data_IF_543160714420
#
_entry.id   IF_543160714420
#
_cell.length_a   1.000
_cell.length_b   1.000
_cell.length_c   1.000
_cell.angle_alpha   90.00
_cell.angle_beta   90.00
_cell.angle_gamma   90.00
#
_symmetry.space_group_name_H-M   'P 1'
#
loop_
_entity.id
_entity.type
_entity.pdbx_description
1 polymer ?
#
# COMPACT_ATOMS: atom_id res chain seq x y z
N UNK A 1 -6.09 61.32 55.89
CA UNK A 1 -6.51 59.93 55.75
C UNK A 1 -6.48 59.50 54.16
N UNK A 2 -7.04 58.66 53.75
CA UNK A 2 -6.70 58.31 52.62
C UNK A 2 -8.30 58.54 51.60
N UNK A 3 -8.18 59.10 50.26
CA UNK A 3 -9.01 59.07 49.58
C UNK A 3 -9.84 57.80 49.17
N UNK A 4 -11.11 57.34 49.46
CA UNK A 4 -11.71 56.16 48.70
C UNK A 4 -11.82 56.16 47.14
N UNK A 5 -11.27 54.70 46.05
CA UNK A 5 -11.63 55.10 45.12
C UNK A 5 -13.21 54.77 44.46
N UNK A 6 -13.48 55.71 43.35
CA UNK A 6 -15.05 55.18 43.39
C UNK A 6 -15.56 53.98 42.69
N UNK A 7 -16.79 54.26 43.58
CA UNK A 7 -17.85 52.63 42.77
C UNK A 7 -18.10 52.83 41.43
N UNK A 8 -17.91 51.76 40.67
CA UNK A 8 -18.26 51.62 39.42
C UNK A 8 -19.83 51.68 38.80
N UNK A 9 -19.98 52.69 38.38
CA UNK A 9 -21.83 53.18 38.03
C UNK A 9 -22.67 51.90 36.89
N UNK A 10 -23.97 52.20 37.06
CA UNK A 10 -25.10 51.21 36.95
C UNK A 10 -25.06 50.95 35.70
N UNK A 11 -24.13 49.75 34.97
CA UNK A 11 -24.32 49.71 33.45
C UNK A 11 -22.86 48.93 32.79
N UNK A 12 -21.67 49.48 33.40
CA UNK A 12 -20.70 48.29 33.07
C UNK A 12 -21.17 46.82 33.24
N UNK A 13 -20.90 46.14 32.44
CA UNK A 13 -20.96 44.73 32.25
C UNK A 13 -19.20 44.38 32.94
N UNK A 14 -19.20 43.62 33.72
CA UNK A 14 -17.32 43.02 33.94
C UNK A 14 -16.87 42.40 33.44
N UNK A 15 -15.86 43.00 32.82
CA UNK A 15 -14.55 42.63 31.84
C UNK A 15 -14.34 41.23 32.42
N UNK A 16 -15.15 40.28 31.70
CA UNK A 16 -14.88 39.18 31.71
C UNK A 16 -13.18 38.23 31.43
N UNK A 17 -12.31 38.73 32.13
CA UNK A 17 -11.28 38.06 32.06
C UNK A 17 -11.26 36.45 31.94
N UNK A 18 -10.86 36.32 30.70
CA UNK A 18 -10.89 34.81 29.63
C UNK A 18 -9.92 34.22 30.39
N UNK A 19 -9.73 33.24 31.29
CA UNK A 19 -9.37 33.01 32.21
C UNK A 19 -9.23 31.28 31.46
N UNK A 20 -8.01 31.57 30.07
CA UNK A 20 -7.79 30.40 29.42
C UNK A 20 -7.41 28.97 30.70
N UNK A 21 -8.39 27.92 29.91
CA UNK A 21 -8.41 26.15 30.87
C UNK A 21 -6.75 25.99 31.36
N UNK A 22 -6.22 25.58 32.27
CA UNK A 22 -4.79 25.01 32.47
C UNK A 22 -4.64 24.07 31.24
N UNK A 23 -3.75 23.96 30.61
CA UNK A 23 -3.01 23.83 29.16
C UNK A 23 -2.56 21.83 30.08
N UNK A 24 -3.02 20.98 29.38
CA UNK A 24 -2.41 20.16 30.03
C UNK A 24 -1.19 19.76 29.73
N UNK A 25 -0.20 19.70 30.15
CA UNK A 25 1.22 18.70 30.12
C UNK A 25 1.41 18.44 28.93
N UNK A 26 0.43 17.66 27.96
CA UNK A 26 0.95 17.47 26.18
C UNK A 26 0.02 18.86 25.36
N UNK A 27 -0.09 19.59 26.07
CA UNK A 27 -0.66 20.75 24.83
C UNK A 27 0.32 20.88 23.84
N UNK A 28 1.35 20.95 24.09
CA UNK A 28 2.65 21.68 23.40
C UNK A 28 2.06 20.58 22.01
N UNK A 29 2.69 19.42 22.57
CA UNK A 29 2.25 18.00 21.38
C UNK A 29 1.16 18.06 20.63
N UNK A 30 0.28 18.08 21.17
CA UNK A 30 -1.17 18.08 20.50
C UNK A 30 -1.12 19.63 19.57
N UNK A 31 -0.79 20.32 20.15
CA UNK A 31 -0.58 21.45 19.38
C UNK A 31 0.07 21.53 17.84
N UNK A 32 1.52 20.97 18.33
CA UNK A 32 2.62 20.81 16.85
C UNK A 32 1.95 19.49 16.04
N UNK A 33 1.41 18.52 16.81
CA UNK A 33 0.66 17.28 15.47
C UNK A 33 -0.54 18.15 14.83
N UNK A 34 -1.31 18.82 16.16
CA UNK A 34 -2.44 19.39 15.29
C UNK A 34 -2.47 20.40 14.00
N UNK A 35 -1.08 21.09 14.14
CA UNK A 35 -0.38 22.07 12.87
C UNK A 35 -0.02 21.55 12.14
N UNK A 36 0.94 20.20 12.09
CA UNK A 36 1.61 19.77 11.22
C UNK A 36 0.80 18.64 10.25
N UNK A 37 -0.77 18.33 11.19
CA UNK A 37 -1.45 17.09 10.27
C UNK A 37 -2.74 18.04 9.51
N UNK A 38 -2.85 19.73 9.84
CA UNK A 38 -4.02 20.17 9.21
C UNK A 38 -2.90 21.31 8.66
N UNK A 39 -1.78 21.46 8.60
CA UNK A 39 -0.85 22.51 7.57
C UNK A 39 -1.64 22.60 5.88
N UNK A 40 -2.22 23.85 5.43
CA UNK A 40 -2.71 23.87 3.91
C UNK A 40 -1.55 23.60 2.86
N UNK A 41 -2.28 22.35 2.38
CA UNK A 41 -1.41 22.00 1.27
C UNK A 41 -0.68 23.31 0.56
N UNK A 42 0.56 23.23 -0.27
CA UNK A 42 1.13 23.92 -1.03
C UNK A 42 0.42 24.40 -2.13
N UNK A 43 -0.09 26.00 -2.37
CA UNK A 43 -0.20 26.13 -3.78
C UNK A 43 0.17 25.53 -4.59
N UNK A 44 -0.96 25.36 -5.76
CA UNK A 44 -0.52 24.45 -7.24
C UNK A 44 0.42 25.03 -7.64
N UNK A 45 1.02 24.22 -8.65
CA UNK A 45 2.27 24.17 -9.26
C UNK A 45 2.14 25.05 -10.94
N UNK A 46 2.70 26.17 -10.84
CA UNK A 46 2.80 26.88 -11.93
C UNK A 46 3.96 26.78 -13.10
N UNK A 47 4.17 26.35 -14.13
CA UNK A 47 4.76 26.47 -15.07
C UNK A 47 4.65 27.17 -16.39
N UNK A 48 6.04 27.49 -16.67
CA UNK A 48 6.41 28.03 -17.69
C UNK A 48 6.17 27.25 -18.95
N UNK A 49 5.55 27.72 -20.29
CA UNK A 49 5.27 26.73 -21.07
C UNK A 49 6.73 25.54 -21.58
N UNK A 50 7.77 26.15 -21.78
CA UNK A 50 8.71 24.84 -21.73
C UNK A 50 9.14 24.24 -21.05
N UNK A 51 8.66 24.34 -19.62
CA UNK A 51 8.68 23.16 -18.33
C UNK A 51 7.31 22.47 -18.70
N UNK A 52 6.32 23.14 -18.75
CA UNK A 52 4.64 22.44 -19.12
C UNK A 52 4.73 20.94 -19.90
N UNK A 53 6.04 21.86 -21.38
CA UNK A 53 5.66 20.77 -22.13
C UNK A 53 6.95 19.38 -21.94
N UNK A 54 7.89 19.84 -21.69
CA UNK A 54 8.76 18.99 -21.07
C UNK A 54 8.22 18.05 -20.21
N UNK A 55 7.39 18.76 -19.05
CA UNK A 55 6.75 17.34 -18.10
C UNK A 55 5.65 16.72 -19.00
N UNK A 56 4.72 17.44 -19.82
CA UNK A 56 3.61 16.86 -19.98
C UNK A 56 4.29 15.24 -21.35
N UNK A 57 5.66 15.68 -21.69
CA UNK A 57 6.00 14.44 -22.63
C UNK A 57 7.00 13.37 -21.72
N UNK A 58 7.43 13.85 -20.68
CA UNK A 58 7.37 12.43 -20.06
C UNK A 58 6.22 11.85 -19.35
N UNK A 59 5.69 12.92 -19.22
CA UNK A 59 4.12 12.30 -18.44
C UNK A 59 3.57 10.98 -19.62
N UNK A 60 3.07 11.38 -20.34
CA UNK A 60 3.37 10.95 -21.76
C UNK A 60 3.80 9.66 -22.07
N UNK A 61 5.18 9.52 -22.02
CA UNK A 61 6.19 8.33 -22.21
C UNK A 61 5.92 7.53 -21.54
N UNK A 62 5.48 8.23 -19.89
CA UNK A 62 5.75 7.20 -18.76
C UNK A 62 4.50 6.11 -19.00
N UNK A 63 3.08 6.91 -19.11
CA UNK A 63 1.92 6.32 -19.56
C UNK A 63 1.54 5.42 -20.68
N UNK A 64 2.58 5.38 -21.26
CA UNK A 64 3.07 4.50 -22.70
C UNK A 64 3.93 3.26 -22.37
N UNK A 65 5.24 3.65 -21.74
CA UNK A 65 5.67 2.69 -20.59
C UNK A 65 4.88 1.98 -19.91
N UNK A 66 4.12 2.82 -18.95
CA UNK A 66 3.26 1.26 -18.30
C UNK A 66 2.24 0.96 -18.91
N UNK A 67 1.78 1.48 -19.99
CA UNK A 67 0.41 0.31 -21.01
C UNK A 67 1.64 -0.86 -21.45
N UNK A 68 2.61 -0.69 -21.99
CA UNK A 68 3.71 -1.58 -22.17
C UNK A 68 3.91 -3.01 -21.55
N UNK A 69 4.18 -2.43 -20.29
CA UNK A 69 4.38 -3.37 -19.08
C UNK A 69 3.50 -4.08 -18.58
N UNK A 70 1.91 -3.24 -18.55
CA UNK A 70 1.00 -4.44 -18.70
C UNK A 70 0.54 -5.18 -19.25
N UNK A 71 0.51 -4.80 -21.24
CA UNK A 71 0.49 -5.73 -21.95
C UNK A 71 1.14 -6.65 -22.06
N UNK A 72 2.44 -6.56 -21.61
CA UNK A 72 3.72 -7.60 -21.28
C UNK A 72 3.59 -8.55 -20.27
N UNK A 73 3.10 -7.99 -19.17
CA UNK A 73 2.48 -8.89 -18.05
C UNK A 73 1.37 -9.80 -18.38
N UNK A 74 0.48 -9.06 -18.84
CA UNK A 74 -1.17 -9.59 -19.55
C UNK A 74 -0.48 -11.02 -20.11
N UNK A 75 0.05 -10.91 -21.90
CA UNK A 75 0.48 -11.58 -22.55
C UNK A 75 0.91 -13.06 -21.53
N UNK A 76 2.65 -12.61 -20.70
CA UNK A 76 2.89 -13.41 -20.22
C UNK A 76 1.80 -14.49 -19.42
N UNK A 77 1.08 -13.70 -18.84
CA UNK A 77 -0.05 -14.71 -18.10
C UNK A 77 -0.89 -15.37 -18.64
N UNK A 78 -1.10 -15.09 -19.88
CA UNK A 78 -2.19 -15.52 -21.00
C UNK A 78 -1.19 -16.92 -21.14
N UNK A 79 0.05 -16.80 -21.60
CA UNK A 79 1.10 -17.61 -22.08
C UNK A 79 1.26 -18.77 -21.35
N UNK A 80 1.46 -18.26 -19.76
CA UNK A 80 1.41 -19.31 -18.87
C UNK A 80 -0.01 -20.08 -18.93
N UNK A 81 -1.21 -19.47 -18.58
CA UNK A 81 -2.41 -20.28 -18.28
C UNK A 81 -2.66 -20.75 -19.58
N UNK A 82 -2.43 -20.91 -20.93
CA UNK A 82 -2.60 -21.59 -21.87
C UNK A 82 -1.55 -23.01 -21.86
N UNK A 83 -0.37 -22.56 -21.51
CA UNK A 83 0.27 -23.93 -20.99
C UNK A 83 -0.38 -24.59 -20.13
N UNK A 84 -0.28 -24.27 -19.35
CA UNK A 84 -1.04 -25.10 -17.71
C UNK A 84 -2.68 -25.54 -18.02
N UNK A 85 -3.39 -25.08 -19.54
CA UNK A 85 -4.70 -25.41 -20.01
C UNK A 85 -4.35 -26.72 -20.79
N UNK A 86 -3.20 -26.43 -21.77
CA UNK A 86 -3.02 -27.59 -22.85
C UNK A 86 -2.29 -29.03 -21.85
N UNK A 87 -1.99 -28.34 -20.63
CA UNK A 87 -1.15 -29.68 -19.67
C UNK A 87 -2.25 -30.29 -18.94
N UNK A 88 -3.49 -29.40 -18.42
CA UNK A 88 -4.32 -30.20 -18.03
C UNK A 88 -5.57 -30.92 -19.02
N UNK A 89 -5.60 -30.76 -20.29
CA UNK A 89 -6.53 -31.24 -20.80
C UNK A 89 -5.85 -32.77 -21.59
N UNK A 90 -4.51 -33.08 -21.72
CA UNK A 90 -4.01 -33.68 -21.91
C UNK A 90 -4.01 -34.97 -20.75
N UNK A 91 -3.95 -34.32 -19.29
CA UNK A 91 -4.09 -35.37 -18.35
C UNK A 91 -5.00 -35.58 -18.41
N UNK A 92 -6.29 -35.09 -18.97
CA UNK A 92 -7.46 -35.50 -18.89
C UNK A 92 -7.99 -36.78 -19.63
N UNK A 93 -7.11 -36.84 -20.95
CA UNK A 93 -7.06 -37.87 -21.75
C UNK A 93 -6.09 -39.28 -21.36
N UNK A 94 -5.29 -38.90 -20.39
CA UNK A 94 -4.36 -39.90 -19.80
C UNK A 94 -4.88 -40.92 -19.21
N UNK A 95 -4.37 -42.31 -19.56
CA UNK A 95 -4.72 -43.40 -18.25
C UNK A 95 -4.19 -43.33 -17.31
N UNK A 96 -4.60 -43.59 -16.04
CA UNK A 96 -3.48 -43.36 -14.81
C UNK A 96 -2.56 -44.56 -14.94
N UNK A 97 -1.49 -44.20 -14.03
CA UNK A 97 -0.64 -45.46 -13.39
C UNK A 97 -0.92 -46.44 -12.85
N UNK A 98 -0.98 -47.84 -13.28
CA UNK A 98 -1.24 -48.64 -12.08
C UNK A 98 -2.47 -49.32 -12.16
N UNK A 99 -3.28 -49.19 -13.39
CA UNK A 99 -4.97 -49.24 -13.67
C UNK A 99 -5.45 -48.32 -13.52
N UNK A 100 -5.46 -47.59 -13.25
CA UNK A 100 -6.28 -46.35 -12.75
C UNK A 100 -6.71 -45.66 -13.65
N UNK A 101 -8.12 -45.96 -13.83
CA UNK A 101 -9.12 -45.09 -14.68
C UNK A 101 -8.64 -43.82 -15.38
N UNK A 102 -8.87 -43.13 -16.84
CA UNK A 102 -8.74 -42.15 -17.18
C UNK A 102 -9.26 -41.28 -16.41
N UNK A 103 -8.57 -40.12 -16.90
CA UNK A 103 -8.60 -38.55 -16.16
C UNK A 103 -8.80 -38.67 -14.51
N UNK A 104 -8.11 -39.68 -13.87
CA UNK A 104 -8.06 -40.02 -12.58
C UNK A 104 -6.32 -38.50 -11.75
N UNK A 105 -5.74 -38.76 -12.25
CA UNK A 105 -4.61 -37.73 -12.60
C UNK A 105 -5.17 -36.56 -12.07
N UNK A 106 -6.10 -35.70 -13.33
CA UNK A 106 -6.34 -34.40 -13.74
C UNK A 106 -7.79 -34.09 -12.77
N UNK A 107 -8.27 -35.34 -12.02
CA UNK A 107 -9.23 -34.88 -11.22
C UNK A 107 -8.86 -35.10 -9.48
N UNK A 108 -7.42 -35.36 -9.35
CA UNK A 108 -6.38 -35.07 -7.94
C UNK A 108 -5.86 -34.06 -8.06
N UNK A 109 -5.54 -33.29 -9.21
CA UNK A 109 -4.60 -32.15 -9.96
C UNK A 109 -5.65 -30.85 -9.79
N UNK A 110 -7.16 -31.25 -9.71
CA UNK A 110 -7.51 -29.92 -9.68
C UNK A 110 -8.62 -30.10 -8.14
N UNK A 111 -7.90 -30.66 -7.37
CA UNK A 111 -8.66 -30.75 -5.28
C UNK A 111 -8.10 -29.37 -5.06
N UNK A 112 -8.59 -28.44 -4.31
CA UNK A 112 -8.32 -27.40 -3.45
C UNK A 112 -8.15 -27.54 -2.18
N UNK A 113 -7.34 -28.70 -2.17
CA UNK A 113 -7.00 -29.21 -0.33
C UNK A 113 -5.90 -28.10 -0.07
N UNK A 114 -6.30 -27.42 0.88
CA UNK A 114 -4.91 -26.60 1.44
C UNK A 114 -5.04 -25.32 0.87
N UNK A 115 -5.30 -24.86 -0.21
CA UNK A 115 -5.02 -23.75 -0.80
C UNK A 115 -5.63 -22.29 -0.25
N UNK A 116 -6.56 -22.68 0.14
CA UNK A 116 -7.63 -21.39 0.97
C UNK A 116 -7.04 -21.20 2.74
N UNK A 117 -5.88 -22.31 3.39
CA UNK A 117 -6.00 -21.77 4.35
C UNK A 117 -4.51 -20.47 4.73
N UNK A 118 -4.57 -20.96 6.28
CA UNK A 118 -3.40 -20.21 6.51
C UNK A 118 -2.06 -21.05 6.02
N UNK A 119 -1.70 -21.76 5.87
CA UNK A 119 -0.63 -22.54 5.77
C UNK A 119 -0.45 -22.85 4.08
N UNK A 120 -1.37 -22.18 3.21
CA UNK A 120 -1.14 -22.37 2.13
C UNK A 120 0.04 -21.61 1.02
N UNK A 121 0.70 -20.82 1.53
CA UNK A 121 1.87 -19.93 0.85
C UNK A 121 2.91 -20.21 1.89
N UNK A 122 3.62 -20.88 2.21
CA UNK A 122 5.11 -20.61 2.87
C UNK A 122 5.43 -19.10 3.39
N UNK A 123 5.90 -18.92 4.13
CA UNK A 123 6.47 -17.72 4.85
C UNK A 123 7.59 -17.27 4.25
N UNK A 124 8.44 -17.96 4.04
CA UNK A 124 9.67 -17.85 3.75
C UNK A 124 9.63 -17.57 2.19
N UNK A 125 8.97 -18.10 1.29
CA UNK A 125 9.06 -17.73 0.00
C UNK A 125 8.65 -16.31 -0.60
N UNK A 126 7.17 -16.20 0.68
CA UNK A 126 6.77 -14.86 0.28
C UNK A 126 7.87 -13.34 0.76
N UNK A 127 8.69 -13.72 0.50
CA UNK A 127 9.87 -12.49 0.54
C UNK A 127 9.98 -11.33 -0.66
N UNK A 128 9.62 -10.54 -0.12
CA UNK A 128 9.53 -9.14 -0.98
C UNK A 128 11.15 -9.01 -1.62
N UNK A 129 11.32 -8.71 -2.91
CA UNK A 129 12.50 -8.34 -3.54
C UNK A 129 13.29 -7.23 -2.80
N UNK A 130 14.46 -6.82 -2.34
CA UNK A 130 15.53 -5.72 -1.92
C UNK A 130 16.59 -5.28 -2.73
N UNK A 131 16.64 -4.04 -2.66
CA UNK A 131 17.04 -2.99 -3.49
C UNK A 131 18.68 -3.69 -3.99
N UNK A 132 19.36 -4.17 -2.64
CA UNK A 132 20.56 -4.60 -2.65
C UNK A 132 20.48 -5.75 -1.94
N UNK A 133 21.18 -7.05 -2.05
CA UNK A 133 21.15 -8.31 -1.44
C UNK A 133 21.78 -8.28 -0.25
N UNK A 134 21.53 -9.31 0.45
CA UNK A 134 21.77 -9.24 2.00
C UNK A 134 23.51 -10.14 2.20
N UNK A 135 24.12 -9.77 3.24
CA UNK A 135 25.24 -10.34 3.22
C UNK A 135 25.87 -11.73 2.87
N UNK A 136 25.11 -12.25 2.98
CA UNK A 136 23.92 -14.04 3.20
C UNK A 136 23.35 -13.91 2.06
N UNK A 137 23.42 -14.16 0.96
CA UNK A 137 22.14 -13.71 -0.26
C UNK A 137 21.25 -15.30 0.04
N UNK A 138 21.61 -16.51 0.05
CA UNK A 138 21.41 -17.69 -0.03
C UNK A 138 21.59 -18.51 1.04
N UNK A 139 21.17 -19.29 1.76
CA UNK A 139 21.74 -20.48 3.06
C UNK A 139 22.02 -21.69 1.77
N UNK A 140 23.16 -22.36 1.37
CA UNK A 140 23.59 -23.47 1.03
C UNK A 140 23.20 -24.29 2.18
N UNK A 141 23.78 -24.32 3.11
CA UNK A 141 23.55 -25.32 4.32
C UNK A 141 22.06 -25.76 5.13
N UNK A 142 21.03 -25.58 4.36
CA UNK A 142 19.92 -25.72 4.38
C UNK A 142 19.28 -27.65 5.08
N UNK A 143 19.24 -27.49 5.75
CA UNK A 143 18.86 -28.75 5.82
C UNK A 143 17.51 -29.01 6.56
N UNK A 144 16.20 -30.24 6.29
CA UNK A 144 15.24 -30.36 6.44
C UNK A 144 15.13 -30.87 7.57
#
# INVERSE_FOLDING_TARGET
MARQAPKPGPGTKPVRKNRQAPKSENFLRIKTLRQNMFSPAPPPLRMARQRYLRHWTIHRAWQLFRRQQHEAISKERQRMHAGMYNACEELRQTVGPEGKAEGYLYRVAMEKKGVWGTDAVPIEYARFQTDTPAKEPWNHDWKR
#
